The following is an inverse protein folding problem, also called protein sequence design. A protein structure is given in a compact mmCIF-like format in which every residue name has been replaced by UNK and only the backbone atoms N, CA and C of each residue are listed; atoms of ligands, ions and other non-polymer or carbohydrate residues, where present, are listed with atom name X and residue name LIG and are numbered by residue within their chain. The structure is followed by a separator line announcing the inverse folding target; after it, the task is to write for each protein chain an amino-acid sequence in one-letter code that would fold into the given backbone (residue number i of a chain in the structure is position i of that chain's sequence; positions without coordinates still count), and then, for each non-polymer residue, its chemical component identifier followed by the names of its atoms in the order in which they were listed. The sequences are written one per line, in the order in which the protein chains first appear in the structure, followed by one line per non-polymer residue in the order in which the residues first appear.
data_IF_450525429026
#
_entry.id   IF_450525429026
#
_cell.length_a   1.000
_cell.length_b   1.000
_cell.length_c   1.000
_cell.angle_alpha   90.00
_cell.angle_beta   90.00
_cell.angle_gamma   90.00
#
_symmetry.space_group_name_H-M   'P 1'
#
loop_
_entity.id
_entity.type
_entity.pdbx_description
1 polymer ?
#
# COMPACT_ATOMS: atom_id res chain seq x y z
N UNK A 1 -7.35 8.59 34.42
CA UNK A 1 -8.15 7.98 34.18
C UNK A 1 -8.00 6.72 34.84
N UNK A 2 -10.04 6.52 35.55
CA UNK A 2 -10.04 4.93 35.71
C UNK A 2 -10.21 4.31 34.57
N UNK A 3 -10.00 2.79 35.15
CA UNK A 3 -9.97 1.79 34.25
C UNK A 3 -11.23 1.44 33.24
N UNK A 4 -12.44 2.07 34.38
CA UNK A 4 -13.89 2.82 33.53
C UNK A 4 -14.14 3.52 32.50
N UNK A 5 -12.97 3.96 32.63
CA UNK A 5 -13.33 5.41 31.29
C UNK A 5 -12.50 4.86 29.84
N UNK A 6 -11.87 3.57 29.56
CA UNK A 6 -11.16 3.60 28.41
C UNK A 6 -12.72 3.58 27.54
N UNK A 7 -13.10 3.74 26.57
CA UNK A 7 -12.85 3.24 25.41
C UNK A 7 -12.74 2.60 24.20
N UNK A 8 -12.70 0.65 24.39
CA UNK A 8 -12.29 0.14 23.49
C UNK A 8 -12.58 0.17 22.06
N UNK A 9 -14.24 0.68 21.69
CA UNK A 9 -14.94 0.51 20.52
C UNK A 9 -14.61 1.97 20.17
N UNK A 10 -13.28 2.03 18.78
CA UNK A 10 -13.21 2.95 17.79
C UNK A 10 -14.54 3.41 16.53
N UNK A 11 -14.31 4.00 15.80
CA UNK A 11 -15.43 4.30 14.82
C UNK A 11 -15.41 2.86 13.87
N UNK A 12 -16.83 3.04 13.49
CA UNK A 12 -17.03 1.84 12.49
C UNK A 12 -17.34 2.71 11.49
N UNK A 13 -17.13 1.63 10.17
CA UNK A 13 -17.56 2.19 8.46
C UNK A 13 -17.38 0.57 7.87
N UNK A 14 -18.13 0.75 6.97
CA UNK A 14 -18.53 -0.32 6.21
C UNK A 14 -18.74 -1.29 7.08
N UNK A 15 -17.85 -2.67 6.63
CA UNK A 15 -18.13 -3.54 7.62
C UNK A 15 -16.99 -3.91 8.63
N UNK A 16 -15.83 -2.98 8.98
CA UNK A 16 -14.96 -2.35 10.00
C UNK A 16 -15.48 -1.93 11.54
N UNK A 17 -15.26 -2.40 12.24
CA UNK A 17 -14.84 -1.91 13.26
C UNK A 17 -13.93 -1.53 13.97
N UNK A 18 -13.25 -0.93 14.55
CA UNK A 18 -11.68 -0.23 14.84
C UNK A 18 -11.94 -0.38 16.32
N UNK A 19 -11.10 -0.97 16.82
CA UNK A 19 -10.80 -1.76 17.81
C UNK A 19 -9.87 -1.02 18.67
N UNK A 20 -9.80 -0.43 19.95
CA UNK A 20 -8.29 0.21 20.64
C UNK A 20 -8.05 -0.85 21.85
N UNK A 21 -6.86 -1.03 22.19
CA UNK A 21 -6.37 -1.34 23.41
C UNK A 21 -5.30 -0.43 23.88
N UNK A 22 -5.60 -0.53 24.97
CA UNK A 22 -4.50 -0.27 26.37
C UNK A 22 -2.93 -0.96 26.39
N UNK A 23 -2.03 -0.16 26.54
CA UNK A 23 -0.63 -0.74 26.28
C UNK A 23 -0.46 -1.45 27.92
N UNK A 24 -1.14 -2.32 28.49
CA UNK A 24 -0.59 -1.97 29.97
C UNK A 24 1.06 -2.12 30.09
N UNK A 25 1.50 -1.36 31.44
CA UNK A 25 2.86 -1.62 31.45
C UNK A 25 3.66 -0.64 31.09
N UNK A 26 3.05 -0.16 29.43
CA UNK A 26 3.98 0.82 29.18
C UNK A 26 4.35 2.15 29.94
N UNK A 27 3.87 2.63 30.89
CA UNK A 27 4.17 3.36 31.69
C UNK A 27 4.93 3.49 32.63
N UNK A 28 5.91 1.62 32.59
CA UNK A 28 6.74 1.11 33.66
C UNK A 28 8.26 1.20 33.09
N UNK A 29 7.76 1.27 31.96
CA UNK A 29 9.24 1.28 31.04
C UNK A 29 10.29 2.58 30.80
N UNK A 30 11.60 2.44 31.02
CA UNK A 30 12.71 3.43 31.31
C UNK A 30 12.31 4.32 30.43
N UNK A 31 12.55 5.67 30.46
CA UNK A 31 12.92 6.44 29.37
C UNK A 31 13.71 6.03 28.07
N UNK A 32 14.78 5.38 28.09
CA UNK A 32 15.23 4.49 27.31
C UNK A 32 14.99 3.70 26.44
N UNK A 33 13.74 2.91 27.06
CA UNK A 33 13.16 1.96 26.25
C UNK A 33 11.87 2.73 25.57
N UNK A 34 11.17 3.52 25.98
CA UNK A 34 10.09 4.32 25.54
C UNK A 34 11.04 4.69 24.35
N UNK A 35 11.89 5.27 24.41
CA UNK A 35 12.72 6.20 22.99
C UNK A 35 13.09 5.18 22.01
N UNK A 36 13.29 4.07 22.78
CA UNK A 36 13.69 2.78 21.40
C UNK A 36 12.45 2.64 20.48
N UNK A 37 11.38 2.20 21.37
CA UNK A 37 9.65 2.07 20.85
C UNK A 37 9.53 3.37 20.10
N UNK A 38 9.94 4.72 20.39
CA UNK A 38 9.47 5.68 19.27
C UNK A 38 10.37 5.78 17.99
N UNK A 39 10.89 5.84 18.05
CA UNK A 39 12.41 5.63 17.05
C UNK A 39 11.74 4.49 16.04
N UNK A 40 11.69 2.90 16.54
CA UNK A 40 11.24 1.85 15.41
C UNK A 40 9.27 2.36 15.34
N UNK A 41 8.89 2.74 16.11
CA UNK A 41 7.15 3.60 15.34
C UNK A 41 7.68 4.08 14.47
N UNK A 42 8.46 5.59 15.01
CA UNK A 42 8.93 6.19 13.50
C UNK A 42 9.24 5.61 12.37
N UNK A 43 10.13 4.76 12.44
CA UNK A 43 11.13 3.88 10.94
C UNK A 43 9.55 3.51 10.72
N UNK A 44 8.74 2.90 10.58
CA UNK A 44 7.41 1.94 10.44
C UNK A 44 6.45 2.64 9.65
N UNK A 45 6.39 3.91 9.90
CA UNK A 45 6.19 4.77 9.08
C UNK A 45 6.12 5.19 7.83
N UNK A 46 7.45 5.35 7.51
CA UNK A 46 7.86 5.02 6.41
C UNK A 46 8.01 3.69 5.49
N UNK A 47 7.68 2.71 6.36
CA UNK A 47 7.25 1.56 5.39
C UNK A 47 5.66 1.47 4.94
N UNK A 48 4.77 2.85 5.15
CA UNK A 48 3.43 2.35 4.70
C UNK A 48 3.56 2.50 3.51
N UNK A 49 4.09 3.47 2.51
CA UNK A 49 4.12 3.90 1.34
C UNK A 49 4.58 2.48 0.58
N UNK A 50 5.50 1.86 0.66
CA UNK A 50 6.00 0.37 0.66
C UNK A 50 4.40 -0.39 0.23
N UNK A 51 4.40 -0.83 1.14
CA UNK A 51 3.18 -1.69 1.50
C UNK A 51 2.19 -1.66 0.55
N UNK A 52 1.69 -0.17 0.02
CA UNK A 52 0.59 0.06 -0.27
C UNK A 52 0.92 -0.02 -2.16
N UNK A 53 2.63 0.47 -2.27
CA UNK A 53 2.90 0.13 -3.77
C UNK A 53 2.84 -1.25 -3.83
N UNK A 54 3.49 -2.41 -2.80
CA UNK A 54 3.26 -3.60 -3.10
C UNK A 54 2.54 -4.67 -3.18
N UNK A 55 1.12 -3.99 -2.71
CA UNK A 55 0.18 -4.65 -2.58
C UNK A 55 -0.84 -4.38 -3.47
N UNK A 56 -0.11 -3.50 -4.48
CA UNK A 56 -0.96 -3.14 -6.05
C UNK A 56 0.04 -1.94 -6.68
N UNK A 57 0.08 -1.96 -7.90
CA UNK A 57 0.52 -1.15 -8.93
C UNK A 57 -0.02 0.48 -8.85
N UNK A 58 -1.23 0.41 -8.31
CA UNK A 58 -1.90 1.65 -8.30
C UNK A 58 -2.54 1.95 -7.22
N UNK A 59 -1.99 0.97 -5.67
CA UNK A 59 -2.41 1.80 -4.55
C UNK A 59 -2.31 3.22 -4.05
N UNK A 60 -1.04 2.98 -4.22
CA UNK A 60 -0.12 4.34 -3.50
C UNK A 60 -0.81 5.81 -4.32
N UNK A 61 -0.95 5.40 -5.51
CA UNK A 61 -2.02 6.15 -6.59
C UNK A 61 -3.43 7.01 -6.14
N UNK A 62 -4.03 5.50 -6.05
CA UNK A 62 -5.18 5.71 -5.56
C UNK A 62 -5.42 6.13 -4.48
N UNK A 63 -4.75 6.13 -3.23
CA UNK A 63 -4.79 6.66 -2.15
C UNK A 63 -4.76 8.07 -1.86
N UNK A 64 -3.36 8.52 -2.71
CA UNK A 64 -2.74 9.95 -2.47
C UNK A 64 -3.89 10.95 -3.32
N UNK A 65 -4.27 9.96 -4.34
CA UNK A 65 -5.69 10.58 -4.99
C UNK A 65 -6.70 11.13 -4.10
N UNK A 66 -7.68 10.08 -3.71
CA UNK A 66 -8.83 10.10 -2.56
C UNK A 66 -7.87 11.15 -1.69
N UNK A 67 -7.01 11.00 -0.84
CA UNK A 67 -6.54 11.99 0.39
C UNK A 67 -7.15 13.24 -0.32
N UNK A 68 -5.88 13.98 -1.21
CA UNK A 68 -6.03 15.31 -2.09
C UNK A 68 -7.39 15.47 -2.19
N UNK A 69 -8.58 14.50 -2.44
CA UNK A 69 -9.92 15.06 -2.72
C UNK A 69 -10.24 15.27 -1.49
N UNK A 70 -10.40 14.14 -0.40
CA UNK A 70 -10.91 14.31 0.64
C UNK A 70 -10.71 15.73 2.00
N UNK A 71 -9.47 15.97 1.59
CA UNK A 71 -8.94 17.19 2.00
C UNK A 71 -9.01 18.26 2.05
N UNK A 72 -9.74 18.63 0.42
CA UNK A 72 -10.69 20.01 -0.57
C UNK A 72 -11.52 20.27 0.42
N UNK A 73 -11.28 21.52 0.78
CA UNK A 73 -12.32 22.15 1.26
C UNK A 73 -13.35 22.67 0.58
N UNK A 74 -12.98 22.43 -0.47
CA UNK A 74 -14.23 23.54 -1.60
C UNK A 74 -14.70 22.42 -2.31
N UNK A 75 -14.92 20.93 -2.26
CA UNK A 75 -15.78 20.05 -2.58
C UNK A 75 -16.88 19.75 -1.31
N UNK A 76 -17.97 19.67 -1.43
CA UNK A 76 -19.22 19.66 -0.69
C UNK A 76 -18.85 18.37 -0.44
N UNK A 77 -18.85 18.03 1.10
CA UNK A 77 -18.89 17.02 2.35
C UNK A 77 -20.05 16.33 2.79
N UNK A 78 -21.24 17.00 2.34
CA UNK A 78 -22.48 16.76 2.93
C UNK A 78 -23.12 15.67 1.80
N UNK A 79 -22.19 15.89 0.62
CA UNK A 79 -23.36 15.27 -0.34
C UNK A 79 -23.31 13.64 -0.35
N UNK A 80 -23.83 12.46 -0.37
CA UNK A 80 -24.00 10.96 -0.43
C UNK A 80 -22.88 10.61 -1.28
N UNK A 81 -22.55 11.13 -2.31
CA UNK A 81 -21.48 10.43 -3.24
C UNK A 81 -20.38 10.69 -2.53
N UNK A 82 -19.65 11.73 -2.15
CA UNK A 82 -18.68 12.15 -1.35
C UNK A 82 -18.58 11.25 -0.12
N UNK A 83 -19.51 11.12 0.74
CA UNK A 83 -19.82 10.59 2.04
C UNK A 83 -19.36 8.49 1.70
N UNK A 84 -19.52 8.45 0.01
CA UNK A 84 -19.44 6.92 -0.24
C UNK A 84 -17.79 6.66 -0.63
N UNK A 85 -17.80 8.28 -1.64
CA UNK A 85 -15.95 7.88 -1.41
C UNK A 85 -15.11 7.91 -0.46
N UNK A 86 -15.63 8.68 0.85
CA UNK A 86 -14.69 8.97 2.11
C UNK A 86 -14.78 7.23 2.46
N UNK A 87 -15.67 6.61 2.83
CA UNK A 87 -16.06 5.56 3.63
C UNK A 87 -15.15 4.40 2.21
N UNK A 88 -14.78 4.70 0.93
CA UNK A 88 -14.04 3.70 0.56
C UNK A 88 -12.40 4.23 0.92
N UNK A 89 -12.42 5.47 0.67
CA UNK A 89 -10.76 5.61 1.43
C UNK A 89 -10.49 5.17 2.24
N UNK A 90 -11.40 5.20 3.69
CA UNK A 90 -10.91 4.48 4.59
C UNK A 90 -10.92 2.70 4.68
N UNK A 91 -11.35 2.23 3.65
CA UNK A 91 -11.13 0.89 3.38
C UNK A 91 -10.22 0.44 2.63
N UNK A 92 -9.22 1.39 1.81
CA UNK A 92 -8.54 1.62 1.05
C UNK A 92 -7.15 1.56 2.10
N UNK A 93 -7.09 2.99 3.10
CA UNK A 93 -6.23 2.89 4.22
C UNK A 93 -6.37 1.58 5.52
N UNK A 94 -7.36 0.87 5.31
CA UNK A 94 -7.25 -0.45 6.37
C UNK A 94 -6.57 -1.41 6.00
N UNK A 95 -6.81 -1.31 4.58
CA UNK A 95 -6.20 -2.58 3.23
C UNK A 95 -5.07 -2.46 2.97
N UNK A 96 -4.49 -1.20 3.12
CA UNK A 96 -2.98 -0.99 2.67
C UNK A 96 -3.66 -1.16 0.83
N UNK A 97 -4.31 -0.85 0.83
CA UNK A 97 -5.21 -0.91 -1.29
C UNK A 97 -6.84 -1.27 -1.85
N UNK A 98 -6.70 -1.08 -2.54
CA UNK A 98 -8.04 -1.03 -3.11
C UNK A 98 -8.52 -2.40 -2.96
N UNK A 99 -8.22 -3.46 -2.18
CA UNK A 99 -8.42 -5.09 -2.26
C UNK A 99 -8.70 -5.54 -1.19
N UNK A 100 -9.84 -6.78 -0.62
CA UNK A 100 -10.27 -6.90 0.81
C UNK A 100 -8.95 -7.21 1.30
N UNK A 101 -8.52 -6.75 2.93
CA UNK A 101 -7.51 -7.25 3.50
C UNK A 101 -7.40 -8.97 3.97
N UNK A 102 -8.31 -9.83 3.66
CA UNK A 102 -8.47 -11.67 3.86
C UNK A 102 -9.08 -11.61 2.29
N UNK A 103 -9.64 -11.33 1.64
CA UNK A 103 -10.64 -12.39 0.47
C UNK A 103 -9.89 -11.94 -0.65
N UNK A 104 -8.83 -11.10 -0.56
CA UNK A 104 -8.20 -10.15 -2.09
C UNK A 104 -9.34 -9.90 -3.17
N UNK A 105 -10.33 -9.84 -3.31
CA UNK A 105 -11.05 -9.36 -4.40
C UNK A 105 -10.98 -7.62 -3.80
N UNK A 106 -11.29 -6.92 -5.26
CA UNK A 106 -11.59 -5.69 -5.18
C UNK A 106 -12.78 -4.90 -4.67
N UNK A 107 -12.33 -3.83 -4.30
CA UNK A 107 -13.69 -2.84 -3.40
C UNK A 107 -14.62 -2.76 -4.54
N UNK A 108 -15.72 -2.74 -4.36
CA UNK A 108 -17.16 -2.49 -5.48
C UNK A 108 -17.00 -1.13 -4.76
N UNK A 109 -16.89 0.52 -5.44
CA UNK A 109 -16.69 1.71 -4.94
C UNK A 109 -18.60 2.25 -4.75
N UNK A 110 -18.90 3.04 -4.09
CA UNK A 110 -20.49 3.03 -3.23
C UNK A 110 -20.38 4.33 -3.94
N UNK A 111 -19.57 4.91 -4.90
CA UNK A 111 -19.63 5.98 -5.83
C UNK A 111 -20.10 6.11 -6.94
N UNK A 112 -20.37 6.84 -7.76
CA UNK A 112 -19.96 6.91 -9.31
C UNK A 112 -18.68 7.43 -10.30
N UNK A 113 -18.51 6.80 -11.47
CA UNK A 113 -17.29 7.18 -12.35
C UNK A 113 -17.59 8.42 -12.42
N UNK A 114 -19.30 9.14 -12.96
CA UNK A 114 -19.10 10.21 -13.12
C UNK A 114 -18.34 11.40 -12.08
N UNK A 115 -19.05 11.26 -11.02
CA UNK A 115 -18.68 11.93 -9.91
C UNK A 115 -17.66 11.89 -10.03
N UNK A 116 -16.57 10.76 -9.57
CA UNK A 116 -15.05 10.65 -9.39
C UNK A 116 -14.74 11.57 -9.92
N UNK A 117 -14.45 11.84 -11.42
CA UNK A 117 -14.42 12.82 -12.62
C UNK A 117 -14.51 14.17 -12.13
N UNK A 118 -15.71 14.38 -12.28
CA UNK A 118 -16.43 16.06 -11.75
C UNK A 118 -15.47 16.20 -10.50
N UNK A 119 -15.12 15.42 -9.41
CA UNK A 119 -14.34 16.20 -8.60
C UNK A 119 -13.27 16.00 -8.90
N UNK A 120 -12.63 15.36 -9.56
CA UNK A 120 -11.03 15.50 -9.66
C UNK A 120 -10.83 16.60 -10.54
N UNK A 121 -11.64 17.22 -11.44
CA UNK A 121 -11.43 18.13 -12.02
C UNK A 121 -11.71 19.57 -11.18
N UNK A 122 -12.08 19.72 -10.47
CA UNK A 122 -12.65 20.80 -9.37
C UNK A 122 -11.06 21.24 -8.55
N UNK A 123 -10.50 19.84 -8.13
CA UNK A 123 -9.26 19.95 -7.15
C UNK A 123 -8.12 20.44 -7.77
N UNK A 124 -7.80 21.74 -7.30
CA UNK A 124 -6.31 22.22 -7.78
C UNK A 124 -5.09 21.19 -8.79
N UNK A 125 -4.79 21.12 -9.94
CA UNK A 125 -4.29 19.94 -10.23
C UNK A 125 -2.71 20.04 -9.95
N UNK A 126 -2.16 20.81 -9.26
CA UNK A 126 -0.34 20.45 -8.44
C UNK A 126 -0.86 19.94 -7.48
N UNK A 127 -1.94 19.87 -6.32
CA UNK A 127 -1.95 18.89 -5.50
C UNK A 127 -2.27 17.95 -5.84
N UNK A 128 -2.55 17.26 -6.87
CA UNK A 128 -2.32 15.55 -7.46
C UNK A 128 -1.60 15.23 -7.33
N UNK A 129 -0.95 14.19 -7.70
CA UNK A 129 -0.05 13.42 -7.80
C UNK A 129 0.16 13.09 -8.95
N UNK A 130 0.36 13.64 -10.20
CA UNK A 130 0.71 13.67 -11.72
C UNK A 130 2.24 13.60 -11.88
N UNK A 131 2.25 12.83 -12.49
CA UNK A 131 3.74 12.73 -12.89
C UNK A 131 3.84 13.47 -14.10
N UNK A 132 5.49 13.94 -14.39
CA UNK A 132 6.05 15.01 -15.48
C UNK A 132 5.18 14.82 -16.58
N UNK A 133 4.39 15.88 -16.81
CA UNK A 133 3.73 16.16 -17.97
C UNK A 133 2.01 15.38 -18.43
N UNK A 134 1.54 14.18 -17.36
CA UNK A 134 0.82 14.26 -16.80
C UNK A 134 -0.33 15.01 -16.57
N UNK A 135 -1.53 15.08 -17.37
CA UNK A 135 -2.78 15.67 -16.92
C UNK A 135 -3.28 14.89 -16.25
N UNK A 136 -4.65 16.05 -15.71
CA UNK A 136 -5.82 15.26 -14.67
C UNK A 136 -6.55 14.67 -15.55
N UNK A 137 -6.85 14.92 -17.16
CA UNK A 137 -7.89 13.68 -17.82
C UNK A 137 -7.41 12.14 -17.62
N UNK A 138 -5.66 12.06 -18.10
CA UNK A 138 -5.14 10.66 -18.15
C UNK A 138 -4.92 10.70 -16.83
N UNK A 139 -4.77 11.11 -15.65
CA UNK A 139 -4.99 10.64 -14.24
C UNK A 139 -6.22 9.96 -14.07
N UNK A 140 -7.11 10.52 -14.39
CA UNK A 140 -8.60 10.16 -14.36
C UNK A 140 -8.96 9.30 -15.09
N UNK A 141 -8.54 8.90 -16.25
CA UNK A 141 -8.65 7.39 -17.14
C UNK A 141 -7.75 6.52 -16.53
N UNK A 142 -6.38 6.66 -15.95
CA UNK A 142 -5.87 5.66 -14.85
C UNK A 142 -7.16 4.79 -14.50
N UNK A 143 -7.44 6.12 -13.13
CA UNK A 143 -7.82 5.69 -11.68
C UNK A 143 -9.82 4.60 -12.05
N UNK A 144 -10.10 5.90 -13.16
CA UNK A 144 -11.41 4.95 -13.46
C UNK A 144 -11.44 3.39 -13.92
N UNK A 145 -10.79 3.47 -14.81
CA UNK A 145 -10.43 2.20 -14.85
C UNK A 145 -9.82 1.24 -13.90
N UNK A 146 -9.22 1.37 -13.52
CA UNK A 146 -8.19 0.83 -11.87
C UNK A 146 -9.32 0.74 -10.64
N UNK A 147 -10.40 1.71 -9.85
CA UNK A 147 -11.60 1.71 -9.19
C UNK A 147 -12.75 1.35 -9.66
N UNK A 148 -12.95 1.45 -11.15
CA UNK A 148 -14.70 0.95 -11.12
C UNK A 148 -14.44 0.07 -12.60
N UNK A 149 -13.81 -0.70 -13.08
CA UNK A 149 -13.32 -1.83 -14.11
C UNK A 149 -12.97 -2.76 -13.30
N UNK A 150 -14.42 -3.60 -12.84
CA UNK A 150 -14.40 -4.84 -12.18
C UNK A 150 -13.08 -6.00 -12.78
N UNK A 151 -13.27 -6.01 -13.84
CA UNK A 151 -12.64 -7.09 -14.89
C UNK A 151 -11.02 -7.00 -14.95
N UNK A 152 -10.54 -5.87 -14.77
CA UNK A 152 -9.61 -5.19 -14.73
C UNK A 152 -8.54 -5.19 -13.33
N UNK A 153 -7.45 -6.01 -13.25
CA UNK A 153 -6.73 -6.36 -11.95
C UNK A 153 -8.13 -6.70 -10.88
N UNK A 154 -8.91 -7.70 -10.80
CA UNK A 154 -9.88 -7.83 -10.43
C UNK A 154 -9.33 -9.00 -8.55
N UNK A 155 -8.08 -9.21 -8.73
CA UNK A 155 -7.81 -9.84 -7.88
C UNK A 155 -6.49 -9.40 -7.03
N UNK A 156 -6.27 -9.07 -5.99
CA UNK A 156 -4.79 -8.57 -5.58
C UNK A 156 -4.01 -9.87 -5.35
N UNK A 157 -4.35 -11.15 -4.48
CA UNK A 157 -3.56 -12.26 -5.18
C UNK A 157 -4.46 -13.53 -6.18
N UNK A 158 -4.25 -13.82 -7.14
CA UNK A 158 -5.03 -14.98 -7.51
C UNK A 158 -4.73 -16.37 -7.46
N UNK A 159 -5.61 -17.05 -6.77
CA UNK A 159 -5.28 -18.49 -6.49
C UNK A 159 -6.16 -19.53 -7.65
N UNK A 160 -6.79 -19.00 -8.21
CA UNK A 160 -7.54 -19.95 -9.25
C UNK A 160 -6.74 -21.07 -10.19
N UNK A 161 -6.67 -22.08 -9.64
CA UNK A 161 -6.35 -23.36 -10.68
C UNK A 161 -6.19 -23.09 -12.22
N UNK A 162 -5.33 -23.59 -13.25
CA UNK A 162 -5.28 -23.04 -14.44
C UNK A 162 -5.03 -21.82 -15.31
N UNK A 163 -5.24 -20.68 -14.18
CA UNK A 163 -4.47 -19.40 -14.24
C UNK A 163 -3.01 -19.30 -13.90
N UNK A 164 -2.60 -17.86 -14.80
CA UNK A 164 -1.59 -17.47 -14.96
C UNK A 164 -1.38 -16.85 -13.54
N UNK A 165 -1.30 -17.15 -11.89
CA UNK A 165 -1.27 -16.74 -11.05
C UNK A 165 -0.57 -15.25 -10.53
N UNK A 166 0.82 -15.24 -11.26
CA UNK A 166 1.64 -13.89 -11.55
C UNK A 166 1.15 -12.93 -12.45
N UNK A 167 0.82 -12.96 -14.02
CA UNK A 167 -0.19 -12.14 -14.59
C UNK A 167 -1.35 -11.85 -13.52
N UNK A 168 -1.99 -13.02 -13.24
CA UNK A 168 -3.95 -12.56 -12.67
C UNK A 168 -3.58 -11.55 -11.76
N UNK A 169 -2.45 -11.49 -10.73
CA UNK A 169 -2.07 -11.51 -10.22
C UNK A 169 -2.20 -9.57 -9.69
N UNK A 170 -2.62 -9.03 -8.93
CA UNK A 170 -2.58 -7.40 -8.92
C UNK A 170 -1.55 -6.61 -8.19
N UNK A 171 -0.49 -7.93 -7.28
CA UNK A 171 0.29 -7.50 -6.05
C UNK A 171 1.91 -7.16 -7.27
N UNK A 172 2.37 -6.22 -6.99
CA UNK A 172 3.21 -5.38 -7.64
C UNK A 172 4.45 -6.43 -7.26
N UNK A 173 5.33 -7.00 -7.23
CA UNK A 173 6.26 -8.18 -6.98
C UNK A 173 6.51 -8.72 -8.46
N UNK A 174 6.49 -8.41 -9.75
CA UNK A 174 6.08 -8.83 -10.62
C UNK A 174 6.08 -7.74 -11.54
N UNK A 175 6.04 -7.81 -12.84
CA UNK A 175 5.98 -6.51 -14.31
C UNK A 175 6.26 -7.27 -15.25
N UNK A 176 5.39 -7.63 -15.81
CA UNK A 176 5.66 -8.35 -17.43
C UNK A 176 6.16 -9.51 -17.23
N UNK A 177 5.99 -10.62 -16.38
CA UNK A 177 6.90 -11.88 -15.98
C UNK A 177 5.73 -12.79 -16.10
N UNK A 178 5.43 -13.57 -16.42
CA UNK A 178 4.81 -14.76 -16.72
C UNK A 178 4.84 -15.66 -15.24
N UNK A 179 4.29 -16.92 -14.72
CA UNK A 179 4.77 -17.43 -13.60
C UNK A 179 5.41 -18.55 -14.09
N UNK A 180 5.26 -19.42 -15.82
CA UNK A 180 6.85 -19.95 -15.74
C UNK A 180 8.01 -19.38 -15.83
N UNK A 181 7.94 -18.14 -16.30
CA UNK A 181 9.06 -17.92 -16.11
C UNK A 181 10.06 -17.12 -15.08
N UNK A 182 8.63 -17.07 -13.91
CA UNK A 182 9.42 -16.88 -12.21
C UNK A 182 9.83 -17.66 -11.79
N UNK A 183 9.21 -19.32 -11.69
CA UNK A 183 9.63 -20.49 -11.54
C UNK A 183 11.08 -20.35 -12.00
N UNK A 184 11.31 -20.80 -13.44
CA UNK A 184 12.53 -20.86 -14.04
C UNK A 184 13.78 -20.11 -13.50
N UNK A 185 13.09 -18.43 -13.46
CA UNK A 185 14.12 -17.85 -13.06
C UNK A 185 14.95 -17.99 -11.99
N UNK A 186 13.89 -18.29 -10.82
CA UNK A 186 14.30 -18.72 -9.27
C UNK A 186 14.67 -19.94 -9.17
N UNK A 187 14.14 -20.80 -9.67
CA UNK A 187 15.00 -22.25 -9.99
C UNK A 187 16.64 -22.55 -10.19
N UNK A 188 16.34 -21.37 -11.53
CA UNK A 188 17.94 -21.62 -11.62
C UNK A 188 18.97 -20.90 -10.97
N UNK A 189 18.34 -20.07 -10.26
CA UNK A 189 19.44 -19.10 -8.87
C UNK A 189 19.67 -20.53 -7.54
N UNK A 190 18.34 -21.03 -7.45
CA UNK A 190 18.55 -22.38 -6.34
C UNK A 190 18.99 -23.48 -6.60
N UNK A 191 19.38 -24.05 -8.06
CA UNK A 191 20.07 -24.82 -8.34
C UNK A 191 21.38 -24.57 -8.49
N UNK A 192 21.86 -23.33 -8.77
CA UNK A 192 23.07 -22.54 -9.11
C UNK A 192 24.31 -22.21 -7.75
N UNK A 193 23.10 -22.26 -6.56
CA UNK A 193 23.29 -22.00 -5.19
C UNK A 193 23.71 -23.66 -3.92
N UNK A 194 23.48 -24.59 -4.67
CA UNK A 194 23.06 -25.92 -4.40
C UNK A 194 22.29 -25.83 -2.86
N UNK A 195 22.98 -27.01 -2.05
CA UNK A 195 21.79 -27.70 -1.44
C UNK A 195 21.63 -26.68 0.11
N UNK A 196 22.51 -25.19 0.30
CA UNK A 196 22.06 -24.36 1.29
C UNK A 196 21.75 -23.02 0.80
N UNK A 197 21.12 -22.79 -0.35
CA UNK A 197 20.50 -22.22 -1.56
C UNK A 197 19.74 -20.70 -0.20
N UNK A 198 20.02 -20.00 -0.42
CA UNK A 198 18.87 -18.45 0.19
C UNK A 198 17.54 -18.43 -0.22
N UNK A 199 16.75 -18.26 0.64
CA UNK A 199 15.62 -17.40 0.15
C UNK A 199 15.66 -16.95 -1.01
N UNK A 200 15.08 -16.81 -2.16
CA UNK A 200 14.95 -15.56 -3.12
C UNK A 200 14.52 -14.59 -3.49
N UNK A 201 14.13 -13.27 -4.24
CA UNK A 201 12.94 -12.91 -4.35
C UNK A 201 12.12 -11.93 -3.06
N UNK A 202 12.92 -12.13 -1.87
CA UNK A 202 12.43 -11.30 -0.88
C UNK A 202 12.48 -10.02 -0.52
N UNK A 203 13.15 -9.55 -1.39
CA UNK A 203 13.67 -7.69 -0.99
C UNK A 203 14.21 -7.39 -2.75
N UNK A 204 13.41 -7.86 -3.53
CA UNK A 204 13.27 -7.13 -4.68
C UNK A 204 11.34 -8.04 -5.15
N UNK A 205 11.68 -7.00 -6.87
CA UNK A 205 10.53 -7.62 -7.79
C UNK A 205 11.34 -7.69 -8.94
N UNK A 206 10.72 -8.98 -9.77
CA UNK A 206 11.19 -9.49 -10.86
C UNK A 206 10.39 -8.62 -12.09
N UNK A 207 11.05 -8.04 -12.76
CA UNK A 207 10.50 -7.31 -14.18
C UNK A 207 11.26 -7.77 -15.17
N UNK A 208 10.31 -7.82 -16.13
CA UNK A 208 10.39 -8.09 -17.94
C UNK A 208 10.69 -6.76 -18.67
N UNK A 209 11.84 -6.36 -19.10
CA UNK A 209 12.49 -5.41 -20.06
C UNK A 209 13.30 -6.41 -21.38
N UNK A 210 12.45 -5.64 -22.49
CA UNK A 210 13.13 -6.13 -23.69
C UNK A 210 13.65 -7.12 -23.61
N UNK A 211 12.91 -8.50 -23.27
CA UNK A 211 12.51 -9.02 -23.17
C UNK A 211 13.56 -10.10 -22.19
N UNK A 212 14.36 -9.55 -21.44
CA UNK A 212 14.94 -9.95 -20.08
C UNK A 212 14.71 -9.82 -19.12
N UNK A 213 14.52 -10.56 -17.91
CA UNK A 213 14.50 -10.57 -16.95
C UNK A 213 15.24 -10.08 -15.94
N UNK A 214 14.85 -9.39 -15.15
CA UNK A 214 16.15 -8.37 -13.68
C UNK A 214 15.02 -8.40 -12.24
N UNK A 215 15.63 -8.81 -11.29
CA UNK A 215 15.13 -8.25 -9.73
C UNK A 215 15.67 -6.68 -9.65
N UNK A 216 14.84 -6.07 -9.50
CA UNK A 216 14.96 -4.82 -9.03
C UNK A 216 15.07 -4.74 -7.36
N UNK A 217 15.80 -4.85 -7.22
CA UNK A 217 16.50 -4.80 -5.53
C UNK A 217 15.63 -3.53 -4.88
N UNK A 218 15.21 -3.84 -3.67
CA UNK A 218 14.77 -2.65 -2.49
C UNK A 218 15.91 -2.91 -1.78
N UNK A 219 16.40 -1.03 -1.96
CA UNK A 219 17.31 -0.71 -1.20
C UNK A 219 17.48 0.77 -1.03
N UNK A 220 18.33 1.11 -0.40
CA UNK A 220 18.92 2.94 -0.18
C UNK A 220 19.14 3.48 -1.90
N UNK A 221 19.72 2.27 -2.39
CA UNK A 221 20.13 2.98 -3.84
C UNK A 221 19.17 2.33 -4.90
N UNK A 222 18.18 1.47 -4.77
CA UNK A 222 17.17 0.75 -5.77
C UNK A 222 15.60 1.42 -5.30
N UNK A 223 14.90 1.06 -5.68
CA UNK A 223 13.54 1.26 -5.76
C UNK A 223 13.27 0.87 -4.43
N UNK A 224 12.56 2.05 -3.85
CA UNK A 224 12.18 2.53 -2.47
C UNK A 224 13.27 3.49 -1.76
N UNK A 225 14.09 4.01 -2.60
CA UNK A 225 15.29 4.28 -2.05
C UNK A 225 14.98 5.47 -0.72
N UNK A 226 14.20 6.30 -1.23
CA UNK A 226 13.25 7.55 -0.53
C UNK A 226 13.43 7.05 1.21
N UNK A 227 12.61 6.33 1.16
CA UNK A 227 11.74 5.64 2.52
C UNK A 227 12.16 4.32 3.10
N UNK A 228 13.42 3.91 2.50
CA UNK A 228 14.37 3.40 2.75
C UNK A 228 15.64 4.00 3.76
N UNK A 229 15.78 5.00 3.11
CA UNK A 229 16.60 6.11 3.92
C UNK A 229 16.07 6.89 5.24
N UNK A 230 14.99 7.17 4.86
CA UNK A 230 14.24 7.23 6.45
C UNK A 230 14.12 6.03 7.35
N UNK A 231 13.94 5.03 6.94
CA UNK A 231 13.92 3.86 7.96
C UNK A 231 15.49 3.24 8.47
N UNK A 232 16.41 3.63 8.09
CA UNK A 232 17.51 3.53 7.53
C UNK A 232 18.03 4.70 9.18
N UNK A 233 17.36 5.84 9.11
CA UNK A 233 17.84 7.02 10.00
C UNK A 233 17.53 6.91 11.39
N UNK A 234 15.89 6.28 11.14
CA UNK A 234 15.07 5.76 12.68
C UNK A 234 15.71 5.05 13.43
N UNK A 235 15.97 3.89 12.68
CA UNK A 235 16.73 2.53 12.90
C UNK A 235 18.29 3.04 13.82
N UNK A 236 18.98 3.83 13.07
CA UNK A 236 20.36 4.07 13.73
C UNK A 236 20.16 5.28 14.81
N UNK A 237 18.64 5.86 14.94
CA UNK A 237 18.42 6.17 16.74
C UNK A 237 17.98 5.74 17.24
N UNK A 238 17.50 4.23 16.76
CA UNK A 238 16.64 3.57 17.81
C UNK A 238 18.14 2.72 18.18
N UNK A 239 19.16 2.77 17.65
CA UNK A 239 20.35 1.86 18.26
C UNK A 239 21.23 2.67 19.33
N UNK A 240 21.17 4.06 19.31
CA UNK A 240 21.30 4.62 20.55
C UNK A 240 20.52 4.56 21.64
N UNK A 241 19.48 3.55 21.82
CA UNK A 241 18.64 3.73 23.21
C UNK A 241 18.26 1.62 23.01
N UNK A 242 18.98 0.97 22.59
CA UNK A 242 19.22 -0.27 22.32
C UNK A 242 20.15 -0.53 23.83
N UNK A 243 19.06 -1.53 24.61
CA UNK A 243 19.93 -2.27 25.82
C UNK A 243 20.54 -3.39 25.79
N UNK A 244 20.80 -3.99 24.30
CA UNK A 244 22.10 -4.78 24.42
C UNK A 244 22.50 -5.05 22.37
#
# INVERSE_FOLDING_TARGET
MTESDFCYTGERFADIQLLRYRLNGFEQLSLSQKRFIYCLAKATLYGRDITFNQFGKYNLLVRRTLEVIVEDLTIDHDNDEFRALHTYLKRVWFSNGIYHHYGCEKFVPGFSESYFRYILNKVESRKLPLADGQTVEELADILSRVIFDASYLPKRVNKTDGDDLVLTSACNYYEGVTQQEAEDYYNALKDGAGDNAPSFGLNSRLVKRDGQLFEEVYSAEGLYANPIKHIIYWLEKAMAFAEN
#
